data_IF_026225766999
#
_entry.id   IF_026225766999
#
_cell.length_a   1.000
_cell.length_b   1.000
_cell.length_c   1.000
_cell.angle_alpha   90.00
_cell.angle_beta   90.00
_cell.angle_gamma   90.00
#
_symmetry.space_group_name_H-M   'P 1'
#
loop_
_entity.id
_entity.type
_entity.pdbx_description
1 polymer ?
#
# COMPACT_ATOMS: atom_id res chain seq x y z
N UNK A 1 40.87 -21.05 -31.26
CA UNK A 1 41.20 -20.78 -32.11
C UNK A 1 40.79 -19.27 -32.68
N UNK A 2 41.12 -18.23 -32.96
CA UNK A 2 42.39 -17.42 -32.58
C UNK A 2 41.87 -15.87 -31.56
N UNK A 3 42.81 -15.66 -30.58
CA UNK A 3 42.74 -15.14 -29.69
C UNK A 3 43.30 -13.12 -30.43
N UNK A 4 42.89 -12.12 -29.90
CA UNK A 4 43.94 -10.82 -29.42
C UNK A 4 42.84 -9.94 -28.49
N UNK A 5 43.54 -9.88 -27.48
CA UNK A 5 44.24 -9.46 -26.52
C UNK A 5 44.92 -8.14 -26.72
N UNK A 6 44.84 -6.91 -25.72
CA UNK A 6 45.21 -6.18 -25.14
C UNK A 6 45.56 -4.70 -25.86
N UNK A 7 45.33 -3.63 -24.94
CA UNK A 7 46.09 -2.71 -23.89
C UNK A 7 44.97 -1.42 -23.51
N UNK A 8 44.96 -1.60 -22.54
CA UNK A 8 45.83 -0.25 -21.20
C UNK A 8 46.53 1.06 -21.38
N UNK A 9 46.07 1.94 -20.82
CA UNK A 9 46.76 3.05 -20.37
C UNK A 9 45.86 3.52 -19.39
N UNK A 10 46.68 3.81 -18.05
CA UNK A 10 46.84 4.37 -16.54
C UNK A 10 46.98 5.63 -17.09
N UNK A 11 47.11 6.49 -15.89
CA UNK A 11 47.50 8.32 -15.42
C UNK A 11 46.68 9.37 -15.43
N UNK A 12 46.83 10.52 -14.77
CA UNK A 12 47.28 10.65 -13.25
C UNK A 12 46.51 11.85 -12.76
N UNK A 13 46.30 11.77 -11.23
CA UNK A 13 45.88 13.28 -10.40
C UNK A 13 46.02 14.12 -10.77
N UNK A 14 45.67 15.20 -10.08
CA UNK A 14 46.40 16.09 -9.17
C UNK A 14 45.10 17.07 -8.30
N UNK A 15 45.71 17.03 -7.03
CA UNK A 15 44.98 17.60 -5.86
C UNK A 15 45.84 19.14 -5.52
N UNK A 16 45.60 20.41 -5.06
CA UNK A 16 45.47 21.58 -4.09
C UNK A 16 45.92 22.66 -4.66
N UNK A 17 45.43 23.93 -4.25
CA UNK A 17 45.49 23.86 -3.40
C UNK A 17 45.24 25.64 -3.26
N UNK A 18 44.50 26.89 -2.37
CA UNK A 18 45.05 27.94 -1.71
C UNK A 18 44.09 29.13 -2.57
N UNK A 19 43.40 30.21 -1.34
CA UNK A 19 43.50 31.35 -0.91
C UNK A 19 42.40 31.60 -0.09
N UNK A 20 42.86 32.68 1.10
CA UNK A 20 43.31 33.62 1.35
C UNK A 20 42.43 34.81 0.70
N UNK A 21 42.52 36.02 1.78
CA UNK A 21 42.98 36.40 2.87
C UNK A 21 41.69 37.24 3.14
N UNK A 22 42.01 37.59 4.98
CA UNK A 22 41.82 38.82 5.89
C UNK A 22 40.36 39.94 6.03
N UNK A 23 40.53 40.15 7.17
CA UNK A 23 39.82 41.49 7.88
C UNK A 23 40.01 41.57 9.06
N UNK A 24 40.66 42.45 10.12
CA UNK A 24 41.50 42.74 10.67
C UNK A 24 40.57 43.13 12.56
N UNK A 25 41.35 43.22 13.54
CA UNK A 25 41.12 43.08 14.73
C UNK A 25 41.24 45.22 15.21
N UNK A 26 40.94 45.47 16.08
CA UNK A 26 41.70 46.30 17.21
C UNK A 26 40.49 47.42 17.38
N UNK A 27 39.90 47.95 18.54
CA UNK A 27 40.16 49.14 19.18
C UNK A 27 39.07 49.19 20.44
N UNK A 28 39.31 49.34 21.98
CA UNK A 28 38.87 49.86 22.82
C UNK A 28 39.80 50.88 23.69
N UNK A 29 39.33 51.26 24.71
CA UNK A 29 38.21 51.71 25.72
C UNK A 29 37.55 52.75 26.10
N UNK A 30 36.49 52.55 26.88
CA UNK A 30 36.25 54.05 28.05
C UNK A 30 35.16 53.08 28.46
N UNK A 31 35.14 53.82 29.68
CA UNK A 31 33.79 53.68 30.92
C UNK A 31 33.61 54.58 32.05
N UNK A 32 33.03 54.88 32.45
CA UNK A 32 31.98 54.34 32.98
C UNK A 32 30.91 56.18 33.22
N UNK A 33 29.23 55.81 33.50
CA UNK A 33 29.60 56.16 35.07
C UNK A 33 28.03 54.94 35.84
N UNK A 34 28.42 54.74 37.10
CA UNK A 34 27.15 53.93 38.29
C UNK A 34 26.37 54.02 38.36
N UNK A 35 25.06 53.28 38.29
CA UNK A 35 23.84 53.74 39.24
C UNK A 35 23.63 51.82 39.65
N UNK A 36 23.10 51.84 41.05
CA UNK A 36 23.19 51.44 42.03
C UNK A 36 22.13 49.54 42.05
N UNK A 37 22.48 49.09 42.87
CA UNK A 37 21.93 47.08 42.82
C UNK A 37 20.55 47.25 43.60
N UNK A 38 19.60 46.58 43.00
CA UNK A 38 18.00 46.06 43.31
C UNK A 38 18.82 44.97 44.28
N UNK A 39 17.80 44.90 45.21
CA UNK A 39 17.89 44.02 46.28
C UNK A 39 17.32 42.59 45.98
N UNK A 40 18.15 41.68 46.63
CA UNK A 40 17.61 40.20 46.97
C UNK A 40 16.30 39.94 47.40
N UNK A 41 15.33 39.71 46.66
CA UNK A 41 14.16 39.25 47.26
C UNK A 41 14.39 37.57 48.26
N UNK A 42 13.61 37.05 48.76
CA UNK A 42 13.79 35.56 49.33
C UNK A 42 13.21 34.43 48.33
N UNK A 43 13.59 33.22 48.71
CA UNK A 43 13.16 32.26 47.57
C UNK A 43 12.07 32.12 47.78
N UNK A 44 10.71 31.79 46.62
CA UNK A 44 9.64 31.55 46.48
C UNK A 44 9.71 29.61 46.47
N UNK A 45 8.97 29.30 47.68
CA UNK A 45 8.92 27.66 47.95
C UNK A 45 7.94 27.79 46.61
N UNK A 46 8.42 26.95 45.50
CA UNK A 46 7.78 26.41 44.55
C UNK A 46 6.71 24.85 44.87
N UNK A 47 5.91 25.17 45.32
CA UNK A 47 5.34 23.74 45.54
C UNK A 47 4.69 23.25 44.32
N UNK A 48 5.26 21.36 44.33
CA UNK A 48 5.73 20.59 43.06
C UNK A 48 3.91 20.52 43.10
N UNK A 49 3.78 20.61 41.94
CA UNK A 49 2.17 20.40 41.48
C UNK A 49 1.49 18.65 41.56
N UNK A 50 0.43 18.49 42.00
CA UNK A 50 0.47 16.85 42.26
C UNK A 50 -0.04 16.24 41.33
N UNK A 51 0.22 15.58 41.09
CA UNK A 51 0.27 14.81 39.15
C UNK A 51 -1.19 14.66 39.34
N UNK A 52 -1.59 14.94 38.16
CA UNK A 52 -2.78 15.07 37.54
C UNK A 52 -3.11 12.97 37.68
N UNK A 53 -4.31 12.86 38.03
CA UNK A 53 -4.79 11.37 38.13
C UNK A 53 -4.73 11.30 36.92
N UNK A 54 -3.97 9.80 36.36
CA UNK A 54 -3.87 9.22 34.76
C UNK A 54 -4.91 8.76 34.88
N UNK A 55 -5.50 9.21 33.94
CA UNK A 55 -6.59 7.76 32.98
C UNK A 55 -6.85 6.61 32.99
N UNK A 56 -6.94 6.01 33.40
CA UNK A 56 -6.44 4.47 32.77
C UNK A 56 -6.66 4.27 31.42
N UNK A 57 -5.18 4.34 31.12
CA UNK A 57 -4.88 3.76 29.29
C UNK A 57 -5.91 2.29 29.33
N UNK A 58 -6.48 2.55 28.62
CA UNK A 58 -7.12 1.15 27.89
C UNK A 58 -5.84 0.13 27.30
N UNK A 59 -5.89 -0.88 27.91
CA UNK A 59 -4.34 -1.80 27.59
C UNK A 59 -3.84 -1.46 26.40
N UNK A 60 -2.65 -1.29 25.96
CA UNK A 60 -1.82 -1.42 24.34
C UNK A 60 -2.66 -3.14 24.13
N UNK A 61 -2.89 -3.61 25.05
CA UNK A 61 -3.07 -5.07 24.39
C UNK A 61 -4.61 -5.15 23.44
N UNK A 62 -5.10 -4.44 24.16
CA UNK A 62 -6.81 -4.32 23.92
C UNK A 62 -7.00 -4.33 22.28
N UNK A 63 -6.31 -2.96 22.14
CA UNK A 63 -6.14 -2.43 20.72
C UNK A 63 -5.39 -3.34 19.96
N UNK A 64 -4.47 -4.22 20.10
CA UNK A 64 -3.57 -4.57 19.10
C UNK A 64 -3.86 -5.95 19.05
N UNK A 65 -4.64 -6.43 19.61
CA UNK A 65 -5.97 -7.40 19.92
C UNK A 65 -7.05 -7.33 18.58
N UNK A 66 -7.68 -6.06 18.91
CA UNK A 66 -8.49 -5.50 17.95
C UNK A 66 -8.13 -5.42 16.24
N UNK A 67 -6.95 -5.08 16.40
CA UNK A 67 -6.15 -4.24 15.21
C UNK A 67 -5.79 -6.01 14.49
N UNK A 68 -5.04 -7.43 14.98
CA UNK A 68 -4.95 -8.37 14.68
C UNK A 68 -6.40 -9.42 14.16
N UNK A 69 -7.38 -8.85 14.79
CA UNK A 69 -8.85 -8.98 14.37
C UNK A 69 -9.36 -8.78 13.15
N UNK A 70 -9.03 -7.36 13.11
CA UNK A 70 -9.25 -6.79 12.25
C UNK A 70 -8.48 -7.27 10.85
N UNK A 71 -7.40 -7.46 11.16
CA UNK A 71 -6.31 -7.82 9.33
C UNK A 71 -6.80 -9.46 9.52
N UNK A 72 -7.11 -10.32 10.75
CA UNK A 72 -7.79 -11.41 10.12
C UNK A 72 -8.88 -11.15 9.09
N UNK A 73 -10.04 -10.38 9.07
CA UNK A 73 -11.07 -10.07 8.57
C UNK A 73 -10.62 -9.31 7.10
N UNK A 74 -9.90 -8.97 7.11
CA UNK A 74 -9.38 -8.26 6.00
C UNK A 74 -8.70 -9.63 5.01
N UNK A 75 -7.92 -9.96 5.67
CA UNK A 75 -7.47 -11.18 4.80
C UNK A 75 -8.36 -12.02 4.38
N UNK A 76 -9.35 -12.68 5.26
CA UNK A 76 -10.29 -13.40 4.74
C UNK A 76 -11.09 -13.11 3.64
N UNK A 77 -11.76 -11.63 3.63
CA UNK A 77 -12.15 -10.40 2.63
C UNK A 77 -10.99 -10.39 1.28
N UNK A 78 -9.94 -10.41 1.08
CA UNK A 78 -9.21 -10.72 0.09
C UNK A 78 -9.44 -11.79 -0.78
N UNK A 79 -8.95 -12.78 0.48
CA UNK A 79 -9.09 -14.46 -0.82
C UNK A 79 -10.18 -14.41 -1.57
N UNK A 80 -11.59 -14.18 -0.62
CA UNK A 80 -12.68 -14.47 -1.12
C UNK A 80 -12.92 -13.51 -2.25
N UNK A 81 -12.13 -12.33 -2.48
CA UNK A 81 -12.63 -11.13 -3.80
C UNK A 81 -11.78 -12.11 -4.58
N UNK A 82 -10.32 -12.28 -4.51
CA UNK A 82 -9.51 -12.85 -5.40
C UNK A 82 -10.12 -14.04 -6.44
N UNK A 83 -10.87 -15.27 -5.44
CA UNK A 83 -11.19 -16.24 -5.81
C UNK A 83 -12.69 -15.94 -6.58
N UNK A 84 -13.55 -15.01 -6.38
CA UNK A 84 -14.74 -14.45 -7.18
C UNK A 84 -14.14 -14.09 -8.40
N UNK A 85 -13.02 -13.41 -8.22
CA UNK A 85 -12.61 -12.70 -9.54
C UNK A 85 -11.77 -14.05 -10.77
N UNK A 86 -11.30 -14.33 -10.02
CA UNK A 86 -11.04 -16.03 -10.77
C UNK A 86 -12.52 -16.54 -11.27
N UNK A 87 -13.26 -16.79 -10.62
CA UNK A 87 -14.00 -17.80 -10.81
C UNK A 87 -15.01 -16.51 -11.91
N UNK A 88 -15.17 -15.39 -11.98
CA UNK A 88 -15.84 -14.30 -13.08
C UNK A 88 -15.27 -14.58 -14.12
N UNK A 89 -13.32 -14.42 -13.96
CA UNK A 89 -12.95 -14.72 -15.09
C UNK A 89 -13.32 -15.98 -16.39
N UNK A 90 -13.35 -16.91 -15.49
CA UNK A 90 -13.64 -18.15 -15.71
C UNK A 90 -15.00 -18.48 -16.35
N UNK A 91 -15.97 -17.75 -16.08
CA UNK A 91 -17.33 -18.17 -15.91
C UNK A 91 -18.72 -17.10 -16.26
N UNK A 92 -18.23 -15.54 -16.15
CA UNK A 92 -18.46 -14.36 -16.69
C UNK A 92 -19.72 -14.45 -15.53
N UNK A 93 -19.70 -14.58 -14.28
CA UNK A 93 -20.66 -14.72 -13.53
C UNK A 93 -19.51 -14.76 -12.05
N UNK A 94 -20.40 -14.18 -11.06
CA UNK A 94 -20.07 -14.13 -9.74
C UNK A 94 -20.57 -15.83 -9.26
N UNK A 95 -20.15 -16.17 -7.94
CA UNK A 95 -20.63 -17.34 -7.23
C UNK A 95 -21.26 -17.37 -5.92
N UNK A 96 -22.05 -18.01 -5.02
CA UNK A 96 -22.40 -18.15 -4.43
C UNK A 96 -22.32 -19.34 -3.59
N UNK A 97 -21.84 -20.28 -4.74
CA UNK A 97 -21.57 -21.96 -4.00
C UNK A 97 -20.70 -21.52 -3.40
N UNK A 98 -20.52 -21.65 -2.64
CA UNK A 98 -19.38 -21.43 -1.21
C UNK A 98 -18.19 -23.04 -1.45
N UNK A 99 -18.66 -24.32 -2.63
CA UNK A 99 -17.63 -25.21 -2.57
C UNK A 99 -16.44 -24.91 -3.24
N UNK A 100 -16.79 -23.59 -3.94
CA UNK A 100 -16.35 -23.15 -5.84
C UNK A 100 -14.90 -22.07 -4.95
N UNK A 101 -15.41 -21.66 -3.49
CA UNK A 101 -14.11 -20.50 -3.19
C UNK A 101 -13.62 -21.31 -2.20
N UNK A 102 -12.51 -20.79 -2.12
CA UNK A 102 -11.07 -21.20 -1.31
C UNK A 102 -12.01 -21.17 0.07
N UNK A 103 -11.69 -22.24 1.15
CA UNK A 103 -12.00 -21.92 2.74
C UNK A 103 -11.03 -20.43 3.25
N UNK A 104 -11.14 -19.90 3.89
CA UNK A 104 -10.47 -18.42 4.73
C UNK A 104 -9.39 -19.39 5.57
N UNK A 105 -8.65 -18.58 6.43
CA UNK A 105 -7.21 -19.15 6.79
C UNK A 105 -8.24 -19.87 8.41
N UNK A 106 -7.46 -21.38 8.80
CA UNK A 106 -7.88 -21.28 9.97
C UNK A 106 -6.64 -20.55 10.96
N UNK A 107 -7.29 -21.06 12.20
CA UNK A 107 -6.32 -20.60 13.55
C UNK A 107 -5.23 -21.26 13.38
N UNK A 108 -4.22 -20.87 14.06
CA UNK A 108 -2.57 -21.17 14.18
C UNK A 108 -2.54 -23.14 13.90
N UNK A 109 -3.33 -23.35 14.91
CA UNK A 109 -3.67 -24.97 15.37
C UNK A 109 -4.68 -25.43 14.73
N UNK A 110 -5.05 -25.26 13.91
CA UNK A 110 -5.59 -25.53 12.24
C UNK A 110 -7.23 -25.82 12.75
N UNK A 111 -7.30 -24.95 13.83
CA UNK A 111 -8.65 -25.08 14.40
C UNK A 111 -9.81 -23.53 13.64
N UNK A 112 -10.60 -23.89 13.20
CA UNK A 112 -11.96 -22.91 12.68
C UNK A 112 -13.50 -22.71 13.62
N UNK A 113 -13.89 -21.45 13.36
CA UNK A 113 -15.03 -20.83 14.05
C UNK A 113 -16.12 -22.37 13.89
N UNK A 114 -17.10 -22.41 14.00
CA UNK A 114 -18.40 -22.95 13.54
C UNK A 114 -19.24 -22.47 13.35
N UNK A 115 -19.77 -22.80 11.91
CA UNK A 115 -20.64 -22.46 10.92
C UNK A 115 -22.06 -22.97 11.43
N UNK A 116 -22.93 -22.19 11.53
CA UNK A 116 -24.48 -22.70 11.46
C UNK A 116 -24.80 -23.74 10.89
N UNK A 117 -24.65 -23.24 9.30
CA UNK A 117 -25.17 -24.29 7.84
C UNK A 117 -23.77 -24.10 6.94
N UNK A 118 -24.35 -24.83 5.80
CA UNK A 118 -23.36 -25.07 4.69
C UNK A 118 -23.12 -23.42 4.24
N UNK A 119 -24.37 -22.48 4.26
CA UNK A 119 -24.21 -21.29 3.58
C UNK A 119 -22.90 -20.07 4.51
N UNK A 120 -21.91 -20.67 5.09
CA UNK A 120 -21.00 -19.76 5.51
C UNK A 120 -19.74 -20.66 5.62
N UNK A 121 -18.51 -20.67 4.98
CA UNK A 121 -17.37 -20.56 5.69
C UNK A 121 -16.69 -20.26 6.69
N UNK A 122 -15.72 -21.19 7.43
CA UNK A 122 -15.06 -21.01 8.54
C UNK A 122 -14.02 -20.41 8.66
N UNK A 123 -13.87 -19.31 9.23
CA UNK A 123 -12.36 -18.66 9.64
C UNK A 123 -11.70 -19.00 10.97
N UNK A 124 -10.84 -18.03 11.08
CA UNK A 124 -10.37 -18.20 12.84
C UNK A 124 -10.55 -17.69 13.65
N UNK A 125 -11.59 -17.16 13.57
CA UNK A 125 -12.27 -15.77 14.29
C UNK A 125 -13.71 -15.46 13.29
N UNK A 126 -13.60 -15.59 12.55
CA UNK A 126 -14.96 -14.98 11.83
C UNK A 126 -15.60 -15.87 11.01
N UNK A 127 -16.61 -15.90 10.58
CA UNK A 127 -17.42 -16.81 9.76
C UNK A 127 -18.32 -15.99 8.48
N UNK A 128 -17.81 -16.37 7.12
CA UNK A 128 -18.23 -15.34 5.78
C UNK A 128 -19.40 -16.46 5.49
N UNK A 129 -20.15 -15.12 4.93
CA UNK A 129 -21.21 -15.56 3.83
C UNK A 129 -20.64 -15.04 2.70
N UNK A 130 -21.59 -15.38 1.51
CA UNK A 130 -21.59 -14.87 0.14
C UNK A 130 -22.74 -14.59 -0.72
N UNK A 131 -23.44 -13.97 -0.55
CA UNK A 131 -24.46 -13.35 -1.35
C UNK A 131 -24.75 -12.75 -2.86
N UNK A 132 -24.94 -13.02 -3.93
CA UNK A 132 -25.09 -12.85 -5.05
C UNK A 132 -25.99 -11.67 -5.44
N UNK A 133 -26.16 -11.00 -6.26
CA UNK A 133 -27.26 -9.86 -6.42
C UNK A 133 -27.08 -9.38 -8.07
N UNK A 134 -28.44 -9.30 -8.70
CA UNK A 134 -28.19 -8.22 -10.09
C UNK A 134 -29.01 -9.44 -11.17
N UNK A 135 -28.29 -8.75 -12.26
CA UNK A 135 -28.94 -9.26 -13.42
C UNK A 135 -27.94 -9.55 -13.85
N UNK A 136 -27.58 -10.68 -14.85
CA UNK A 136 -26.34 -10.99 -16.00
C UNK A 136 -26.83 -10.55 -17.18
N UNK A 137 -25.84 -10.12 -18.08
CA UNK A 137 -24.34 -10.40 -18.06
C UNK A 137 -23.39 -9.64 -17.33
N UNK A 138 -24.20 -8.06 -17.17
CA UNK A 138 -23.56 -6.75 -16.91
C UNK A 138 -23.44 -6.71 -15.65
N UNK A 139 -24.86 -6.45 -14.67
CA UNK A 139 -25.10 -5.66 -13.62
C UNK A 139 -25.09 -6.55 -12.78
N UNK A 140 -24.09 -7.18 -12.59
CA UNK A 140 -24.20 -8.36 -10.90
C UNK A 140 -23.50 -7.86 -9.99
N UNK A 141 -23.46 -7.99 -8.79
CA UNK A 141 -22.40 -7.55 -7.71
C UNK A 141 -22.25 -8.85 -6.65
N UNK A 142 -21.60 -9.27 -5.79
CA UNK A 142 -21.43 -9.84 -4.73
C UNK A 142 -20.96 -9.26 -4.00
N UNK A 143 -21.80 -9.87 -2.75
CA UNK A 143 -21.36 -9.41 -0.74
C UNK A 143 -21.07 -10.49 -0.03
N UNK A 144 -19.53 -9.68 0.51
CA UNK A 144 -18.94 -11.09 1.44
C UNK A 144 -19.62 -10.30 2.89
N UNK A 145 -20.06 -10.91 3.74
CA UNK A 145 -20.31 -10.91 5.27
C UNK A 145 -19.34 -11.59 5.91
N UNK A 146 -18.65 -10.90 6.78
CA UNK A 146 -17.78 -11.35 7.81
C UNK A 146 -18.61 -10.87 9.27
N UNK A 147 -18.64 -11.90 10.23
CA UNK A 147 -18.97 -12.31 11.33
C UNK A 147 -18.19 -13.27 12.83
N UNK A 148 -17.99 -12.13 13.13
CA UNK A 148 -16.34 -12.67 14.65
C UNK A 148 -17.61 -13.07 15.27
N UNK A 149 -17.02 -14.76 15.99
CA UNK A 149 -17.49 -15.62 16.69
C UNK A 149 -17.02 -15.95 17.80
N UNK A 150 -17.05 -15.51 19.31
CA UNK A 150 -16.59 -15.81 20.66
C UNK A 150 -15.49 -14.72 20.86
N UNK A 151 -15.51 -15.07 22.02
CA UNK A 151 -14.29 -13.90 22.32
C UNK A 151 -14.18 -12.73 22.26
N UNK A 152 -13.11 -12.03 21.31
CA UNK A 152 -13.03 -10.56 21.44
C UNK A 152 -13.53 -10.52 19.92
N UNK A 153 -13.75 -11.51 18.86
CA UNK A 153 -14.69 -10.90 17.69
C UNK A 153 -16.02 -11.09 17.69
N UNK A 154 -16.63 -11.45 18.89
CA UNK A 154 -18.28 -11.51 19.34
C UNK A 154 -18.70 -10.16 19.15
N UNK A 155 -19.45 -9.90 18.02
CA UNK A 155 -20.21 -8.13 18.16
C UNK A 155 -18.98 -7.94 16.88
N UNK A 156 -18.28 -8.11 16.36
CA UNK A 156 -17.42 -7.43 15.12
C UNK A 156 -18.58 -7.99 13.71
N UNK A 157 -18.94 -7.30 13.03
CA UNK A 157 -19.70 -7.47 11.73
C UNK A 157 -18.64 -6.90 10.50
N UNK A 158 -18.94 -6.85 9.61
CA UNK A 158 -17.71 -6.76 8.34
C UNK A 158 -18.62 -6.53 7.09
N UNK A 159 -18.76 -5.95 5.84
CA UNK A 159 -19.69 -6.41 4.82
C UNK A 159 -19.03 -5.60 3.50
N UNK A 160 -18.50 -6.57 3.08
CA UNK A 160 -18.03 -5.84 1.50
C UNK A 160 -18.65 -6.01 0.77
N UNK A 161 -18.58 -4.97 -0.75
CA UNK A 161 -19.25 -5.70 -1.79
C UNK A 161 -18.65 -5.38 -2.78
N UNK A 162 -18.65 -6.17 -4.60
CA UNK A 162 -18.10 -5.71 -5.68
C UNK A 162 -18.51 -6.38 -6.67
N UNK A 163 -18.46 -5.33 -7.68
CA UNK A 163 -19.50 -6.24 -8.94
C UNK A 163 -19.50 -4.93 -10.15
N UNK A 164 -20.58 -4.68 -10.92
CA UNK A 164 -20.85 -3.62 -11.22
C UNK A 164 -22.46 -3.34 -11.23
N UNK A 165 -23.14 -2.79 -10.90
CA UNK A 165 -23.89 -2.01 -10.82
C UNK A 165 -24.53 -0.64 -12.73
N UNK A 166 -25.55 -0.86 -12.83
CA UNK A 166 -25.97 0.30 -13.93
C UNK A 166 -24.87 0.66 -14.69
N UNK A 167 -23.97 -0.48 -15.23
CA UNK A 167 -23.31 -0.26 -15.91
C UNK A 167 -22.16 0.48 -15.12
N UNK A 168 -21.61 0.60 -14.00
CA UNK A 168 -20.83 1.26 -12.98
C UNK A 168 -20.17 0.10 -12.73
N UNK A 169 -18.64 0.09 -11.97
CA UNK A 169 -17.96 -0.54 -11.19
C UNK A 169 -18.31 -0.14 -9.61
N UNK A 170 -19.22 -1.34 -9.05
CA UNK A 170 -19.30 -1.01 -7.71
C UNK A 170 -18.35 -1.64 -6.72
N UNK A 171 -17.77 -1.00 -5.78
CA UNK A 171 -16.49 -1.76 -4.56
C UNK A 171 -17.19 -0.95 -3.59
N UNK A 172 -17.57 -1.82 -2.60
CA UNK A 172 -17.79 -0.94 -0.92
C UNK A 172 -17.27 -1.76 -0.17
N UNK A 173 -16.36 -1.39 0.49
CA UNK A 173 -15.62 -1.86 2.00
C UNK A 173 -15.75 -1.44 2.97
N UNK A 174 -15.93 -1.91 4.30
CA UNK A 174 -15.73 -1.97 5.53
C UNK A 174 -14.69 -0.50 5.97
N UNK A 175 -15.25 0.65 6.41
CA UNK A 175 -14.55 1.72 6.41
C UNK A 175 -13.95 1.39 7.83
N UNK A 176 -14.10 0.59 8.81
CA UNK A 176 -13.55 0.21 10.17
C UNK A 176 -12.44 -0.82 9.69
N UNK A 177 -12.45 -1.35 8.21
CA UNK A 177 -10.91 -2.42 7.97
C UNK A 177 -10.29 -0.93 7.36
N UNK A 178 -9.93 -0.01 8.34
CA UNK A 178 -8.82 1.15 7.30
C UNK A 178 -7.52 0.51 8.31
N UNK A 179 -6.40 -0.53 7.65
CA UNK A 179 -5.26 -0.80 7.97
C UNK A 179 -4.21 -0.64 7.19
N UNK A 180 -3.69 0.65 7.20
CA UNK A 180 -2.22 0.91 6.14
C UNK A 180 -1.01 -0.12 6.71
N UNK A 181 -1.10 -0.99 7.09
CA UNK A 181 -0.69 -1.97 7.82
C UNK A 181 -1.02 -3.33 8.17
N UNK A 182 -1.31 -4.15 7.91
CA UNK A 182 -1.43 -5.77 8.62
C UNK A 182 -0.01 -6.49 8.19
N UNK A 183 1.11 -5.87 8.26
CA UNK A 183 2.40 -6.00 8.21
C UNK A 183 2.78 -7.20 9.39
N UNK A 184 2.50 -8.19 9.69
CA UNK A 184 2.82 -9.12 10.93
C UNK A 184 1.56 -10.51 10.96
N UNK A 185 0.75 -10.43 10.29
CA UNK A 185 -0.25 -11.42 10.52
C UNK A 185 -0.15 -11.92 8.98
N UNK A 186 0.82 -13.59 9.27
CA UNK A 186 0.97 -13.95 8.38
C UNK A 186 0.09 -15.22 7.08
N UNK A 187 -0.13 -14.56 6.05
CA UNK A 187 -1.02 -15.47 5.24
C UNK A 187 -0.99 -16.88 5.89
N UNK A 188 -2.30 -17.51 5.45
CA UNK A 188 -2.56 -19.16 5.33
C UNK A 188 -1.38 -20.10 5.10
N UNK A 189 -0.56 -19.69 4.07
CA UNK A 189 0.63 -19.97 3.21
C UNK A 189 2.08 -19.68 3.60
N UNK A 190 2.15 -18.36 5.13
CA UNK A 190 3.29 -18.15 5.33
C UNK A 190 3.53 -17.32 5.00
N UNK A 191 3.06 -17.00 3.84
CA UNK A 191 3.77 -15.90 3.48
C UNK A 191 3.15 -14.02 4.25
N UNK A 192 4.12 -13.40 4.23
CA UNK A 192 3.69 -11.74 5.01
C UNK A 192 2.99 -11.55 3.68
N UNK A 193 1.64 -10.74 4.15
CA UNK A 193 1.37 -9.94 3.16
C UNK A 193 2.84 -9.00 2.27
N UNK A 194 2.49 -8.96 1.39
CA UNK A 194 3.90 -8.10 0.23
C UNK A 194 3.76 -7.21 0.92
N UNK A 195 5.19 -6.43 1.32
CA UNK A 195 5.65 -5.15 1.94
C UNK A 195 5.01 -4.70 0.81
N UNK A 196 4.71 -3.02 0.99
CA UNK A 196 3.74 -2.32 0.66
C UNK A 196 4.47 -1.80 -0.96
N UNK A 197 5.46 -1.68 -0.78
CA UNK A 197 6.34 -1.53 -2.00
C UNK A 197 6.14 -2.41 -3.26
N UNK A 198 5.87 -3.88 -2.79
CA UNK A 198 5.00 -4.90 -4.01
C UNK A 198 3.31 -4.54 -4.20
N UNK A 199 2.75 -3.55 -3.86
CA UNK A 199 2.01 -2.98 -4.18
C UNK A 199 2.75 -2.22 -5.46
N UNK A 200 3.49 -1.32 -5.50
CA UNK A 200 4.28 -0.59 -6.47
C UNK A 200 4.85 -1.54 -7.37
N UNK A 201 5.19 -2.43 -7.19
CA UNK A 201 5.80 -3.56 -8.68
C UNK A 201 4.99 -4.47 -9.09
N UNK A 202 3.77 -5.20 -8.07
CA UNK A 202 2.47 -5.78 -8.99
C UNK A 202 2.12 -4.79 -9.85
N UNK A 203 1.93 -3.49 -9.43
CA UNK A 203 0.70 -2.56 -10.51
C UNK A 203 1.60 -2.41 -11.84
N UNK A 204 3.10 -2.03 -11.72
CA UNK A 204 3.63 -1.65 -12.59
C UNK A 204 3.62 -2.84 -13.67
N UNK A 205 3.97 -4.02 -13.09
CA UNK A 205 3.75 -5.29 -13.81
C UNK A 205 2.45 -5.62 -14.67
N UNK A 206 1.58 -5.21 -14.04
CA UNK A 206 0.02 -5.08 -14.56
C UNK A 206 0.16 -3.77 -15.83
N UNK A 207 0.51 -2.98 -15.64
CA UNK A 207 0.42 -1.35 -16.24
C UNK A 207 1.34 -1.49 -17.64
N UNK A 208 2.91 -2.62 -17.56
CA UNK A 208 3.50 -2.87 -18.54
C UNK A 208 2.56 -3.89 -18.96
N UNK A 209 1.61 -5.23 -18.49
CA UNK A 209 1.53 -5.74 -19.39
C UNK A 209 -0.09 -5.03 -20.79
N UNK A 210 -0.64 -4.28 -19.94
CA UNK A 210 -1.65 -3.47 -20.22
C UNK A 210 -1.14 -2.87 -21.67
N UNK A 211 -0.15 -2.33 -21.48
CA UNK A 211 0.64 -1.38 -22.69
C UNK A 211 1.10 -2.19 -24.12
N UNK A 212 1.72 -3.40 -23.39
CA UNK A 212 1.98 -4.60 -24.42
C UNK A 212 0.78 -5.11 -25.64
N UNK A 213 -0.77 -4.76 -24.18
CA UNK A 213 -1.42 -5.66 -25.42
C UNK A 213 -2.13 -4.52 -26.04
N UNK A 214 -2.11 -2.97 -25.56
CA UNK A 214 -2.57 -2.27 -25.90
C UNK A 214 -1.69 -1.79 -27.04
N UNK A 215 -0.63 -1.84 -27.27
CA UNK A 215 0.60 -1.92 -28.53
C UNK A 215 -0.16 -2.85 -29.64
N UNK A 216 -0.72 -4.38 -28.74
CA UNK A 216 -0.76 -5.29 -29.77
C UNK A 216 -1.74 -4.99 -31.02
N UNK A 217 -3.16 -4.35 -30.66
CA UNK A 217 -3.47 -3.55 -30.97
C UNK A 217 -3.83 -2.68 -31.64
N UNK A 218 -3.32 -1.59 -31.25
CA UNK A 218 -3.43 -0.12 -32.17
C UNK A 218 -2.00 0.40 -32.75
N UNK A 219 -0.91 -0.24 -32.48
CA UNK A 219 0.04 -0.18 -33.47
C UNK A 219 0.88 0.96 -32.28
N UNK A 220 0.71 1.60 -31.29
CA UNK A 220 1.01 2.69 -30.26
C UNK A 220 1.11 2.14 -28.84
N UNK A 221 1.13 2.81 -28.17
CA UNK A 221 1.79 3.11 -26.51
C UNK A 221 0.92 4.24 -26.54
N UNK A 222 0.02 4.04 -24.72
CA UNK A 222 -0.84 5.54 -24.26
C UNK A 222 -0.05 5.72 -23.23
N UNK A 223 -0.33 7.23 -23.00
CA UNK A 223 0.24 7.76 -21.77
C UNK A 223 -0.87 7.69 -20.77
N UNK A 224 -2.05 7.61 -21.38
CA UNK A 224 -3.08 7.37 -20.27
C UNK A 224 -3.73 6.44 -19.63
N UNK A 225 -3.58 6.11 -18.82
CA UNK A 225 -4.03 4.61 -18.30
C UNK A 225 -5.02 4.03 -18.34
N UNK A 226 -6.40 4.89 -18.12
CA UNK A 226 -7.88 4.16 -19.13
C UNK A 226 -7.65 3.96 -20.43
N UNK A 227 -6.64 4.46 -21.13
CA UNK A 227 -6.89 4.10 -22.42
C UNK A 227 -6.34 2.56 -23.01
N UNK A 228 -5.66 1.71 -21.98
CA UNK A 228 -4.81 0.66 -21.95
C UNK A 228 -5.57 -0.14 -21.00
N UNK A 229 -6.58 0.22 -20.30
CA UNK A 229 -7.55 -0.63 -19.50
C UNK A 229 -6.78 -0.57 -17.78
N UNK A 230 -6.01 0.02 -17.68
CA UNK A 230 -4.51 -0.03 -16.23
C UNK A 230 -5.59 0.94 -15.19
N UNK A 231 -6.34 0.13 -14.71
CA UNK A 231 -6.86 0.57 -13.24
C UNK A 231 -5.93 -0.47 -12.36
N UNK A 232 -5.13 0.31 -11.24
CA UNK A 232 -4.39 -0.33 -10.11
C UNK A 232 -5.89 -0.06 -8.97
N UNK A 233 -5.32 -1.63 -8.09
CA UNK A 233 -6.30 -1.42 -6.78
C UNK A 233 -6.06 -0.03 -5.96
N UNK A 234 -7.33 0.58 -5.72
CA UNK A 234 -7.48 1.10 -4.13
C UNK A 234 -7.00 0.34 -3.07
N UNK A 235 -7.03 1.67 -2.25
CA UNK A 235 -7.23 0.67 -0.98
C UNK A 235 -8.22 0.27 -0.44
N UNK A 236 -7.92 -0.79 0.74
CA UNK A 236 -8.83 -1.78 0.41
C UNK A 236 -10.25 -1.44 1.62
N UNK A 237 -10.18 0.12 2.03
CA UNK A 237 -11.50 0.83 1.91
C UNK A 237 -12.10 1.67 0.94
N UNK A 238 -11.54 1.31 -0.21
CA UNK A 238 -11.71 1.97 -1.48
C UNK A 238 -11.07 3.42 -1.98
N UNK A 239 -10.77 3.97 -0.67
CA UNK A 239 -10.01 5.21 -0.89
C UNK A 239 -8.32 4.92 -1.64
N UNK A 240 -8.23 6.05 -2.42
CA UNK A 240 -7.13 6.04 -3.46
C UNK A 240 -6.19 7.28 -2.88
N UNK A 241 -4.70 6.97 -3.32
CA UNK A 241 -3.90 7.87 -2.74
C UNK A 241 -3.86 8.88 -3.93
N UNK A 242 -3.43 10.41 -2.97
CA UNK A 242 -4.10 11.62 -3.99
C UNK A 242 -2.44 11.69 -4.79
N UNK A 243 -3.12 12.85 -5.74
CA UNK A 243 -3.02 12.46 -7.28
C UNK A 243 -2.36 13.54 -7.63
N UNK A 244 -1.64 14.23 -8.31
CA UNK A 244 -0.83 15.73 -8.56
C UNK A 244 -1.97 15.95 -9.81
N UNK A 245 -2.18 15.40 -10.69
CA UNK A 245 -3.10 15.83 -11.54
C UNK A 245 -3.43 14.82 -12.57
N UNK A 246 -3.99 14.52 -13.53
CA UNK A 246 -4.49 13.57 -14.29
C UNK A 246 -3.94 13.10 -15.18
N UNK A 247 -2.07 13.42 -15.50
CA UNK A 247 -1.28 12.03 -15.74
C UNK A 247 -1.05 10.61 -14.26
N UNK A 248 -1.47 11.08 -13.75
CA UNK A 248 -1.71 9.98 -12.66
C UNK A 248 -2.73 8.94 -12.21
N UNK A 249 -2.49 8.01 -12.11
CA UNK A 249 -3.67 7.24 -11.42
C UNK A 249 -3.30 6.65 -10.51
N UNK A 250 -4.25 6.71 -9.41
CA UNK A 250 -3.92 6.12 -8.00
C UNK A 250 -4.45 4.88 -7.65
N UNK A 251 -3.20 4.05 -6.44
CA UNK A 251 -3.56 2.66 -6.19
C UNK A 251 -3.84 3.12 -4.75
N UNK A 252 -3.19 2.46 -4.04
CA UNK A 252 -3.72 2.26 -2.50
C UNK A 252 -2.54 3.21 -1.51
N UNK A 253 -1.34 2.81 -2.07
CA UNK A 253 -0.28 3.73 -1.56
C UNK A 253 0.55 4.45 -2.71
N UNK A 254 0.33 4.04 -4.07
CA UNK A 254 1.18 4.58 -5.00
C UNK A 254 0.25 5.17 -5.88
N UNK A 255 0.87 6.01 -6.22
CA UNK A 255 0.57 6.82 -7.75
C UNK A 255 1.30 6.21 -9.13
N UNK A 256 0.42 5.78 -10.24
CA UNK A 256 1.25 5.39 -11.94
C UNK A 256 1.09 6.60 -12.47
N UNK A 257 1.92 6.47 -13.34
CA UNK A 257 2.12 7.58 -14.69
C UNK A 257 3.10 6.61 -15.52
N UNK A 258 2.31 6.93 -17.27
CA UNK A 258 3.10 6.35 -18.17
C UNK A 258 3.85 7.53 -18.86
N UNK A 259 5.03 7.55 -19.35
CA UNK A 259 5.39 8.48 -20.01
C UNK A 259 6.19 7.72 -21.72
N UNK A 260 5.47 8.49 -22.61
CA UNK A 260 6.13 7.55 -24.11
C UNK A 260 6.81 8.20 -25.09
N UNK A 261 7.65 7.72 -25.34
CA UNK A 261 8.79 8.55 -26.40
C UNK A 261 8.59 7.59 -27.45
N UNK A 262 8.77 8.35 -28.68
CA UNK A 262 8.98 7.91 -30.15
C UNK A 262 8.10 8.26 -31.34
N UNK A 263 8.02 8.09 -31.85
CA UNK A 263 6.92 7.80 -33.01
C UNK A 263 5.92 6.56 -33.67
N UNK A 264 5.10 5.85 -33.25
CA UNK A 264 4.31 4.93 -33.40
C UNK A 264 5.38 4.20 -35.28
N UNK A 265 5.36 2.94 -35.32
CA UNK A 265 5.71 2.06 -34.43
C UNK A 265 6.78 1.91 -33.55
N UNK A 266 7.32 2.88 -33.83
CA UNK A 266 8.87 2.79 -33.01
C UNK A 266 8.54 3.40 -31.85
N UNK A 267 7.70 3.11 -31.05
CA UNK A 267 7.95 3.87 -29.48
C UNK A 267 8.48 2.78 -28.63
N UNK A 268 8.80 3.71 -27.61
CA UNK A 268 9.27 3.32 -26.14
C UNK A 268 8.16 3.74 -24.95
N UNK A 269 8.06 3.15 -23.47
CA UNK A 269 7.73 3.78 -22.63
C UNK A 269 8.25 3.79 -21.50
N UNK A 270 8.07 4.56 -20.44
CA UNK A 270 8.83 4.58 -19.16
C UNK A 270 7.24 4.21 -18.20
N UNK A 271 6.97 3.52 -17.20
CA UNK A 271 5.96 3.40 -15.92
C UNK A 271 6.69 3.52 -15.05
N UNK A 272 6.37 4.53 -14.26
CA UNK A 272 6.45 5.05 -12.65
C UNK A 272 5.77 4.69 -11.48
N UNK A 273 5.41 4.40 -10.69
CA UNK A 273 4.80 4.01 -9.51
C UNK A 273 5.79 4.58 -8.57
N UNK A 274 5.33 6.00 -7.76
CA UNK A 274 5.27 6.72 -6.86
C UNK A 274 4.96 6.54 -5.17
N UNK A 275 5.48 6.15 -4.47
CA UNK A 275 4.74 6.03 -3.45
C UNK A 275 4.22 6.99 -2.95
N UNK A 276 3.11 7.50 -1.97
CA UNK A 276 3.24 8.70 -1.57
C UNK A 276 1.97 8.91 -0.44
N UNK A 277 1.98 7.69 0.20
CA UNK A 277 1.54 7.36 1.99
C UNK A 277 2.33 6.31 2.23
N UNK A 278 1.90 6.24 3.72
CA UNK A 278 2.39 5.38 4.34
C UNK A 278 4.02 4.89 4.91
N UNK A 279 4.26 3.87 4.82
CA UNK A 279 6.06 3.27 4.63
C UNK A 279 6.68 3.58 3.40
N UNK A 280 5.85 3.36 2.40
CA UNK A 280 6.56 4.17 1.31
C UNK A 280 6.16 5.01 0.95
N UNK A 281 6.09 6.44 1.14
CA UNK A 281 6.22 7.32 1.28
C UNK A 281 7.20 7.99 0.14
N UNK A 282 7.86 8.30 -0.58
CA UNK A 282 8.75 9.10 -1.36
C UNK A 282 9.66 7.93 -2.17
N UNK A 283 9.40 6.99 -2.22
CA UNK A 283 10.21 5.62 -2.71
C UNK A 283 9.16 5.41 -4.49
N UNK A 284 10.38 5.37 -5.35
CA UNK A 284 9.79 5.41 -6.50
C UNK A 284 10.03 3.90 -7.21
N UNK A 285 9.29 3.47 -8.19
CA UNK A 285 9.55 2.42 -9.02
C UNK A 285 9.55 2.68 -10.57
N UNK A 286 10.47 2.30 -11.34
CA UNK A 286 10.59 2.43 -12.68
C UNK A 286 10.43 0.95 -13.72
N UNK A 287 9.50 0.96 -14.59
CA UNK A 287 9.60 -0.04 -15.65
C UNK A 287 9.85 0.29 -16.92
N UNK A 288 10.87 -0.06 -17.61
CA UNK A 288 10.76 0.42 -18.88
C UNK A 288 10.09 -0.48 -20.13
N UNK A 289 9.80 -0.24 -20.86
CA UNK A 289 9.32 -0.88 -22.29
C UNK A 289 10.24 -2.41 -22.46
N UNK A 290 11.36 -2.35 -21.90
CA UNK A 290 12.95 -2.93 -22.32
C UNK A 290 11.89 -4.97 -20.81
N UNK A 291 11.44 -4.09 -20.20
CA UNK A 291 10.84 -4.60 -18.87
C UNK A 291 12.46 -4.91 -18.17
N UNK A 292 13.28 -3.51 -18.08
CA UNK A 292 14.37 -3.34 -16.74
C UNK A 292 13.64 -2.16 -15.72
N UNK A 293 13.96 -2.99 -14.80
CA UNK A 293 13.47 -2.35 -13.42
C UNK A 293 14.56 -1.42 -13.00
N UNK A 294 14.13 0.21 -12.45
CA UNK A 294 14.90 0.84 -11.55
C UNK A 294 14.59 1.74 -9.95
N UNK A 295 14.51 0.99 -9.39
CA UNK A 295 15.87 0.52 -8.79
C UNK A 295 15.39 -1.05 -8.88
N UNK A 296 16.38 -2.26 -8.86
CA UNK A 296 16.12 -3.14 -9.29
C UNK A 296 14.72 -4.02 -8.38
N UNK A 297 14.09 -4.87 -9.07
CA UNK A 297 13.09 -5.27 -8.75
C UNK A 297 12.44 -5.81 -7.34
N UNK A 298 11.62 -5.18 -6.63
CA UNK A 298 11.71 -5.61 -5.31
C UNK A 298 11.15 -7.12 -4.93
N UNK A 299 11.70 -8.19 -4.14
CA UNK A 299 11.87 -9.20 -3.70
C UNK A 299 10.29 -9.33 -3.39
N UNK A 300 9.20 -9.70 -4.28
CA UNK A 300 7.90 -9.70 -3.98
C UNK A 300 7.53 -10.75 -4.18
N UNK A 301 7.91 -11.53 -3.26
CA UNK A 301 7.26 -13.43 -3.58
C UNK A 301 6.12 -13.67 -3.76
N UNK A 302 6.30 -15.00 -4.33
CA UNK A 302 4.90 -15.27 -4.50
C UNK A 302 3.74 -15.75 -3.02
#
# INVERSE_FOLDING_TARGET
MKSLSRRTAFVVSSLLLLGGCERPAGSTPEAPPVKAPPVKAPPVKVQAPTPAAVTPATSSTAQELRERLQCEALLGFRGLLEAQQAYFGEKDRWTQDLALLPAPAACADGTRVPTPDAGWLAGCHFRYAVSVAGTLPGDTTFTVSAVGVGGQAEGLAYAMTHGSANDRLVRVWPAELTLDSCHGVRRPEGTPLPAPVCEGASNLRAFFTSQKAYFAEKDRYSEKADDVGFAPEPCLDGTRAPVPDAAWTAGCHFIYRAEVSGIPPEQTFRLTARGVTGAVAGQELQLDSGNTWSPSAPDCGP
#
